data_IF_903360980336
#
_entry.id   IF_903360980336
#
_cell.length_a   1.000
_cell.length_b   1.000
_cell.length_c   1.000
_cell.angle_alpha   90.00
_cell.angle_beta   90.00
_cell.angle_gamma   90.00
#
_symmetry.space_group_name_H-M   'P 1'
#
loop_
_entity.id
_entity.type
_entity.pdbx_description
1 polymer ?
#
# COMPACT_ATOMS: atom_id res chain seq x y z
N UNK A 1 -1.22 10.98 8.56
CA UNK A 1 -1.41 11.75 7.33
C UNK A 1 -2.07 10.94 6.13
N UNK A 2 -3.08 11.47 5.46
CA UNK A 2 -3.75 10.67 4.19
C UNK A 2 -2.08 10.75 2.89
N UNK A 3 -2.36 9.13 2.03
CA UNK A 3 -1.26 9.55 1.21
C UNK A 3 -1.48 11.11 0.59
N UNK A 4 -2.79 11.42 -0.08
CA UNK A 4 -3.44 12.50 -0.76
C UNK A 4 -2.63 14.11 0.40
N UNK A 5 -2.36 14.09 1.50
CA UNK A 5 -1.79 15.20 2.00
C UNK A 5 -0.25 15.44 1.97
N UNK A 6 0.44 14.35 2.01
CA UNK A 6 1.40 13.90 1.52
C UNK A 6 1.90 14.32 0.43
N UNK A 7 1.14 13.59 -0.74
CA UNK A 7 1.36 14.07 -2.27
C UNK A 7 1.53 15.73 -2.77
N UNK A 8 0.11 16.25 -1.93
CA UNK A 8 0.35 17.67 -1.94
C UNK A 8 1.00 18.09 -1.23
N UNK A 9 1.73 17.86 -0.22
CA UNK A 9 2.82 18.74 0.47
C UNK A 9 4.09 18.41 -0.13
N UNK A 10 4.49 17.23 -0.87
CA UNK A 10 5.44 17.26 -2.07
C UNK A 10 5.32 18.27 -3.25
N UNK A 11 4.04 17.96 -4.32
CA UNK A 11 3.87 19.16 -5.12
C UNK A 11 4.32 20.18 -4.52
N UNK A 12 3.67 20.83 -3.47
CA UNK A 12 3.92 22.43 -3.25
C UNK A 12 5.72 22.27 -2.50
N UNK A 13 6.01 21.90 -2.26
CA UNK A 13 7.72 22.02 -1.50
C UNK A 13 8.39 22.30 -2.99
N UNK A 14 7.68 20.48 -4.44
CA UNK A 14 8.56 21.14 -5.66
C UNK A 14 8.23 21.93 -6.46
N UNK A 15 6.96 22.48 -6.70
CA UNK A 15 6.76 24.17 -7.13
C UNK A 15 6.94 25.15 -6.40
N UNK A 16 7.21 24.96 -4.90
CA UNK A 16 7.81 25.85 -3.94
C UNK A 16 9.56 26.23 -4.35
N UNK A 17 10.10 25.31 -4.56
CA UNK A 17 11.61 25.16 -5.32
C UNK A 17 11.67 25.72 -6.65
N UNK A 18 10.75 25.69 -7.48
CA UNK A 18 10.70 26.37 -8.78
C UNK A 18 10.67 27.96 -8.48
N UNK A 19 9.49 28.23 -8.02
CA UNK A 19 9.60 29.67 -7.69
C UNK A 19 10.48 30.26 -6.75
N UNK A 20 11.00 29.54 -5.83
CA UNK A 20 12.53 29.48 -4.95
C UNK A 20 13.35 30.42 -6.13
N UNK A 21 13.95 29.48 -6.68
CA UNK A 21 14.42 29.84 -7.55
C UNK A 21 14.53 30.54 -8.65
N UNK A 22 12.98 31.25 -9.34
CA UNK A 22 12.70 32.13 -9.81
C UNK A 22 13.14 33.73 -9.16
N UNK A 23 13.27 33.73 -7.61
CA UNK A 23 12.92 34.60 -6.90
C UNK A 23 14.72 35.18 -6.76
N UNK A 24 15.81 33.65 -6.05
CA UNK A 24 17.26 34.10 -6.24
C UNK A 24 17.57 34.54 -7.74
N UNK A 25 16.86 34.17 -8.72
CA UNK A 25 17.53 35.21 -10.04
C UNK A 25 17.46 36.37 -10.05
N UNK A 26 16.55 36.85 -9.38
CA UNK A 26 16.15 38.45 -9.48
C UNK A 26 16.84 39.18 -8.42
N UNK A 27 17.63 38.43 -7.18
CA UNK A 27 18.32 38.99 -6.05
C UNK A 27 19.95 38.47 -5.63
N UNK A 28 20.22 37.51 -6.71
CA UNK A 28 21.85 37.00 -7.15
C UNK A 28 22.32 38.04 -7.95
N UNK A 29 23.61 38.78 -7.75
CA UNK A 29 24.46 39.38 -8.73
C UNK A 29 24.72 38.87 -9.62
N UNK A 30 24.94 39.30 -11.23
CA UNK A 30 24.89 39.01 -12.22
C UNK A 30 26.40 38.00 -12.72
N UNK A 31 28.09 38.17 -11.57
CA UNK A 31 28.77 37.52 -11.38
C UNK A 31 28.59 36.36 -10.86
N UNK A 32 27.73 35.85 -10.22
CA UNK A 32 27.23 34.43 -9.60
C UNK A 32 26.32 33.39 -10.48
N UNK A 33 25.86 34.56 -12.03
CA UNK A 33 25.21 33.83 -12.79
C UNK A 33 26.16 33.82 -13.93
N UNK A 34 27.00 33.50 -14.23
CA UNK A 34 28.42 33.20 -14.92
C UNK A 34 27.78 31.87 -15.63
N UNK A 35 28.34 32.23 -16.93
CA UNK A 35 28.58 30.67 -17.54
C UNK A 35 29.11 29.55 -16.78
N UNK A 36 30.36 29.58 -16.44
CA UNK A 36 31.38 29.03 -15.45
C UNK A 36 30.44 28.37 -14.35
N UNK A 37 29.84 29.61 -13.90
CA UNK A 37 29.15 28.93 -12.20
C UNK A 37 27.93 28.12 -12.63
N UNK A 38 26.60 28.37 -13.90
CA UNK A 38 25.99 27.47 -13.98
C UNK A 38 26.20 26.35 -14.81
N UNK A 39 27.56 26.32 -15.64
CA UNK A 39 28.09 24.69 -15.66
C UNK A 39 28.37 23.50 -14.82
N UNK A 40 29.03 24.37 -13.87
CA UNK A 40 29.94 23.89 -12.61
C UNK A 40 28.16 23.37 -11.79
N UNK A 41 27.23 24.25 -11.80
CA UNK A 41 26.02 23.79 -10.78
C UNK A 41 25.18 23.01 -11.59
N UNK A 42 24.87 22.71 -12.83
CA UNK A 42 24.30 21.75 -14.06
C UNK A 42 25.05 20.37 -13.76
N UNK A 43 26.51 20.55 -13.50
CA UNK A 43 26.83 18.82 -13.33
C UNK A 43 26.84 18.78 -12.04
N UNK A 44 26.41 19.54 -10.36
CA UNK A 44 26.39 19.07 -9.51
C UNK A 44 25.10 18.53 -9.79
N UNK A 45 23.92 19.22 -9.93
CA UNK A 45 22.44 19.01 -10.18
C UNK A 45 22.11 17.62 -11.10
N UNK A 46 23.40 17.63 -12.14
CA UNK A 46 22.86 16.22 -12.64
C UNK A 46 23.41 14.99 -11.74
N UNK A 47 24.15 15.03 -11.17
CA UNK A 47 24.67 14.17 -10.11
C UNK A 47 23.63 13.65 -9.32
N UNK A 48 22.84 15.23 -8.48
CA UNK A 48 21.57 15.09 -7.59
C UNK A 48 20.69 14.24 -8.34
N UNK A 49 19.93 14.58 -9.81
CA UNK A 49 19.10 13.94 -10.87
C UNK A 49 19.56 12.68 -10.78
N UNK A 50 20.45 12.47 -10.88
CA UNK A 50 20.72 10.77 -11.13
C UNK A 50 20.73 10.07 -10.26
N UNK A 51 21.21 10.11 -9.03
CA UNK A 51 20.42 9.72 -7.56
C UNK A 51 19.25 9.63 -7.41
N UNK A 52 18.55 11.14 -7.73
CA UNK A 52 16.69 10.98 -7.17
C UNK A 52 16.36 10.07 -8.31
N UNK A 53 16.93 9.86 -9.49
CA UNK A 53 15.66 8.93 -10.52
C UNK A 53 16.14 7.61 -9.78
N UNK A 54 17.81 7.05 -9.61
CA UNK A 54 17.80 6.13 -9.09
C UNK A 54 17.20 5.46 -7.47
N UNK A 55 16.98 6.75 -6.62
CA UNK A 55 16.32 6.23 -5.85
C UNK A 55 14.54 6.52 -5.99
N UNK A 56 13.41 7.03 -6.64
CA UNK A 56 13.02 6.95 -6.84
C UNK A 56 12.47 5.82 -7.82
N UNK A 57 13.37 4.78 -8.81
CA UNK A 57 13.02 3.98 -9.12
C UNK A 57 13.11 2.65 -8.71
N UNK A 58 13.97 2.65 -7.40
CA UNK A 58 13.96 1.71 -6.63
C UNK A 58 12.71 2.01 -5.43
N UNK A 59 12.18 2.77 -5.19
CA UNK A 59 10.99 3.17 -4.16
C UNK A 59 9.96 2.81 -5.61
N UNK A 60 9.72 3.02 -6.45
CA UNK A 60 9.00 2.42 -7.25
C UNK A 60 9.01 0.86 -7.35
N UNK A 61 9.63 0.45 -7.63
CA UNK A 61 10.28 -1.34 -7.93
C UNK A 61 9.94 -1.41 -6.41
N UNK A 62 10.23 -1.05 -5.42
CA UNK A 62 9.93 -1.66 -4.09
C UNK A 62 8.59 -1.65 -3.25
N UNK A 63 7.56 -0.03 -3.82
CA UNK A 63 6.21 -0.37 -3.57
C UNK A 63 5.34 -1.59 -4.34
N UNK A 64 5.58 -1.28 -5.25
CA UNK A 64 5.15 -2.32 -6.23
C UNK A 64 5.29 -3.99 -5.78
N UNK A 65 6.12 -4.06 -5.46
CA UNK A 65 6.37 -5.58 -4.87
C UNK A 65 5.71 -5.55 -3.76
N UNK A 66 5.76 -5.11 -3.21
CA UNK A 66 4.86 -5.05 -1.28
C UNK A 66 3.36 -5.00 -1.64
N UNK A 67 2.89 -3.96 -2.99
CA UNK A 67 1.60 -4.50 -3.18
C UNK A 67 1.18 -5.43 -4.16
N UNK A 68 1.90 -6.07 -4.49
CA UNK A 68 1.78 -7.89 -5.12
C UNK A 68 1.77 -8.65 -4.25
N UNK A 69 2.60 -9.02 -3.34
CA UNK A 69 2.83 -9.58 -2.27
C UNK A 69 1.95 -9.73 -1.39
N UNK A 70 1.20 -8.47 -1.11
CA UNK A 70 -0.12 -8.23 -0.52
C UNK A 70 -1.29 -9.38 -0.73
N UNK A 71 -1.17 -9.09 -2.91
CA UNK A 71 -2.55 -9.79 -3.73
C UNK A 71 -2.26 -11.07 -3.43
N UNK A 72 -0.55 -11.72 -3.95
CA UNK A 72 -0.57 -13.03 -3.23
C UNK A 72 -1.27 -13.58 -2.01
N UNK A 73 -0.91 -12.45 -0.83
CA UNK A 73 -1.01 -13.28 0.01
C UNK A 73 -2.67 -13.55 0.26
N UNK A 74 -3.18 -12.39 -0.14
CA UNK A 74 -4.73 -12.51 0.11
C UNK A 74 -5.75 -13.67 -1.06
N UNK A 75 -4.48 -14.04 -2.11
CA UNK A 75 -5.12 -15.44 -2.53
C UNK A 75 -4.88 -16.20 -1.61
N UNK A 76 -4.20 -16.56 -1.44
CA UNK A 76 -3.26 -17.80 -0.49
C UNK A 76 -3.65 -17.64 1.00
N UNK A 77 -5.06 -16.82 1.74
CA UNK A 77 -5.65 -16.29 2.45
C UNK A 77 -6.95 -16.89 2.04
N UNK A 78 -7.64 -16.67 1.00
CA UNK A 78 -8.50 -16.70 0.65
C UNK A 78 -8.95 -18.60 0.32
N UNK A 79 -7.79 -19.23 -0.42
CA UNK A 79 -7.49 -20.19 -0.75
C UNK A 79 -7.46 -21.52 0.40
N UNK A 80 -6.92 -20.87 1.93
CA UNK A 80 -6.74 -21.46 2.98
C UNK A 80 -8.36 -21.29 3.50
N UNK A 81 -8.99 -20.43 3.53
CA UNK A 81 -10.74 -20.61 3.69
C UNK A 81 -11.37 -21.46 3.05
N UNK A 82 -11.27 -21.31 2.21
CA UNK A 82 -11.76 -23.00 0.63
C UNK A 82 -11.55 -24.19 1.52
N UNK A 83 -10.13 -24.09 1.73
CA UNK A 83 -9.55 -25.92 2.13
C UNK A 83 -10.40 -25.69 3.38
N UNK A 84 -10.06 -24.89 4.64
CA UNK A 84 -11.14 -24.74 5.83
C UNK A 84 -12.18 -25.72 6.11
N UNK A 85 -13.09 -24.90 4.88
CA UNK A 85 -14.54 -25.52 4.70
C UNK A 85 -14.74 -26.12 4.28
N UNK A 86 -14.31 -26.92 3.32
CA UNK A 86 -14.24 -28.00 2.52
C UNK A 86 -13.84 -29.04 3.36
N UNK A 87 -12.81 -29.30 4.46
CA UNK A 87 -12.71 -30.06 5.60
C UNK A 87 -13.74 -30.27 6.65
N UNK A 88 -14.59 -29.25 6.70
CA UNK A 88 -15.26 -28.99 7.71
C UNK A 88 -16.80 -30.03 6.94
N UNK A 89 -16.62 -29.82 5.98
CA UNK A 89 -17.93 -30.11 5.38
C UNK A 89 -17.43 -31.51 5.12
N UNK A 90 -16.26 -32.43 4.75
CA UNK A 90 -16.42 -33.81 5.01
C UNK A 90 -16.54 -34.38 6.23
N UNK A 91 -16.18 -33.49 7.23
CA UNK A 91 -16.20 -34.07 8.53
C UNK A 91 -17.55 -34.58 9.10
N UNK A 92 -18.72 -33.96 8.35
CA UNK A 92 -20.03 -33.67 9.03
C UNK A 92 -21.00 -33.14 9.37
N UNK A 93 -22.18 -32.96 9.15
CA UNK A 93 -23.04 -32.05 9.72
C UNK A 93 -22.78 -31.41 11.09
N UNK A 94 -21.83 -32.02 12.46
CA UNK A 94 -21.72 -31.60 13.54
C UNK A 94 -20.74 -30.14 13.03
N UNK A 95 -19.82 -30.27 12.01
CA UNK A 95 -19.36 -29.03 11.92
C UNK A 95 -20.29 -27.84 10.97
N UNK A 96 -21.67 -27.94 11.31
CA UNK A 96 -22.08 -27.00 10.56
C UNK A 96 -22.09 -25.68 10.76
N UNK A 97 -22.27 -25.41 12.54
CA UNK A 97 -22.15 -24.24 13.39
C UNK A 97 -20.50 -23.75 12.84
N UNK A 98 -19.73 -24.41 12.43
CA UNK A 98 -18.03 -23.80 12.75
C UNK A 98 -18.00 -23.27 11.26
N UNK A 99 -18.74 -23.93 10.60
CA UNK A 99 -18.61 -23.26 8.96
C UNK A 99 -19.62 -22.07 8.85
N UNK A 100 -20.51 -21.74 9.97
CA UNK A 100 -21.53 -20.89 9.36
C UNK A 100 -20.94 -19.46 10.04
N UNK A 101 -20.30 -19.81 11.10
CA UNK A 101 -19.12 -18.92 11.72
C UNK A 101 -17.99 -18.14 10.65
N UNK A 102 -17.37 -19.42 10.31
CA UNK A 102 -16.05 -19.37 9.17
C UNK A 102 -16.70 -18.26 7.88
N UNK A 103 -17.94 -18.32 7.65
CA UNK A 103 -18.71 -17.66 6.68
C UNK A 103 -18.72 -16.15 7.06
N UNK A 104 -19.45 -16.12 8.34
CA UNK A 104 -19.77 -14.51 8.83
C UNK A 104 -18.78 -14.04 9.31
N UNK A 105 -17.56 -14.87 9.00
CA UNK A 105 -16.08 -13.99 9.71
C UNK A 105 -15.24 -13.32 8.63
N UNK A 106 -15.89 -14.13 7.28
CA UNK A 106 -14.84 -13.99 6.12
C UNK A 106 -16.23 -12.48 5.29
N UNK A 107 -17.77 -12.71 5.55
CA UNK A 107 -18.38 -11.48 5.10
C UNK A 107 -18.24 -10.24 5.67
N UNK A 108 -18.02 -10.24 7.04
CA UNK A 108 -17.41 -9.07 8.24
C UNK A 108 -15.92 -9.08 7.44
N UNK A 109 -15.29 -9.54 7.06
CA UNK A 109 -13.68 -8.89 6.53
C UNK A 109 -14.05 -8.21 5.37
N UNK A 110 -14.52 -9.05 4.30
CA UNK A 110 -15.15 -7.95 3.06
C UNK A 110 -15.93 -6.80 3.22
N UNK A 111 -16.84 -6.81 4.28
CA UNK A 111 -17.76 -5.59 4.21
C UNK A 111 -16.74 -4.05 5.41
N UNK A 112 -15.86 -4.85 5.69
CA UNK A 112 -14.73 -3.78 6.48
C UNK A 112 -13.80 -3.52 5.37
N UNK A 113 -13.33 -4.42 4.84
CA UNK A 113 -11.68 -3.70 4.38
C UNK A 113 -12.44 -2.91 2.99
N UNK A 114 -13.32 -3.57 2.43
CA UNK A 114 -13.75 -3.37 0.54
C UNK A 114 -15.32 -2.48 0.93
N UNK A 115 -15.38 -1.06 1.80
CA UNK A 115 -17.00 -1.08 2.19
C UNK A 115 -17.54 0.27 1.10
N UNK A 116 -16.59 0.30 0.01
CA UNK A 116 -17.08 1.03 -0.83
C UNK A 116 -18.26 0.52 -2.31
N UNK A 117 -18.11 -0.86 -1.86
CA UNK A 117 -19.46 -1.50 -1.86
C UNK A 117 -20.88 -1.16 -1.51
N UNK A 118 -20.41 -0.84 -0.15
CA UNK A 118 -21.97 -0.30 0.73
C UNK A 118 -21.08 1.33 1.82
N UNK A 119 -21.21 2.37 1.61
CA UNK A 119 -21.08 3.68 2.23
C UNK A 119 -20.52 3.18 3.58
N UNK A 120 -19.09 4.00 3.78
CA UNK A 120 -18.73 3.76 4.91
C UNK A 120 -17.31 3.21 5.08
N UNK A 121 -16.91 4.46 5.88
CA UNK A 121 -15.20 4.03 6.33
C UNK A 121 -14.84 2.84 6.95
N UNK A 122 -13.96 2.83 6.72
CA UNK A 122 -13.04 1.31 7.42
C UNK A 122 -11.62 1.56 7.84
N UNK A 123 -11.31 1.38 8.77
CA UNK A 123 -9.62 1.11 8.97
C UNK A 123 -9.12 -0.24 9.35
N UNK A 124 -7.99 -0.54 9.80
CA UNK A 124 -6.94 -1.59 9.73
C UNK A 124 -7.61 -2.13 10.98
N UNK A 125 -7.80 -1.05 12.10
CA UNK A 125 -8.44 -1.52 13.33
C UNK A 125 -9.33 -2.32 12.96
N UNK A 126 -10.38 -2.84 12.04
CA UNK A 126 -11.00 -3.54 11.91
C UNK A 126 -10.99 -5.04 11.94
N UNK A 127 -9.96 -4.96 11.23
CA UNK A 127 -8.71 -6.31 10.87
C UNK A 127 -8.94 -7.24 12.18
N UNK A 128 -7.87 -6.03 13.25
CA UNK A 128 -7.69 -6.52 14.52
C UNK A 128 -8.59 -6.72 15.34
N UNK A 129 -9.62 -6.36 15.18
CA UNK A 129 -10.99 -6.92 16.38
C UNK A 129 -12.09 -7.55 15.96
N UNK A 130 -11.54 -8.86 14.44
CA UNK A 130 -12.34 -9.33 14.19
C UNK A 130 -12.56 -10.35 14.94
N UNK A 131 -12.94 -11.00 16.48
CA UNK A 131 -13.14 -11.93 16.97
C UNK A 131 -13.76 -12.99 16.43
N UNK A 132 -14.15 -12.97 15.45
CA UNK A 132 -14.56 -13.81 14.07
C UNK A 132 -14.25 -15.24 14.31
N UNK A 133 -13.06 -15.04 13.93
CA UNK A 133 -12.02 -16.47 14.13
C UNK A 133 -11.57 -16.89 15.41
N UNK A 134 -12.20 -16.27 16.75
CA UNK A 134 -11.76 -17.23 17.79
C UNK A 134 -12.75 -18.15 18.20
N UNK A 135 -14.39 -17.21 17.03
CA UNK A 135 -15.70 -18.17 17.59
C UNK A 135 -15.74 -19.30 16.84
N UNK A 136 -14.81 -19.55 15.79
CA UNK A 136 -14.56 -20.56 14.93
C UNK A 136 -13.67 -21.61 15.60
N UNK A 137 -12.68 -20.79 16.20
CA UNK A 137 -11.77 -22.36 17.06
C UNK A 137 -12.77 -22.75 18.26
N UNK A 138 -13.17 -22.07 19.13
CA UNK A 138 -14.28 -23.00 20.51
C UNK A 138 -14.94 -23.66 19.47
N UNK A 139 -16.13 -23.59 18.15
CA UNK A 139 -16.93 -24.61 17.38
C UNK A 139 -15.82 -25.68 17.04
N UNK A 140 -14.81 -25.66 16.70
CA UNK A 140 -13.70 -26.38 16.17
C UNK A 140 -13.26 -27.06 17.47
N UNK A 141 -13.55 -26.88 19.00
CA UNK A 141 -12.95 -27.63 19.93
C UNK A 141 -14.08 -28.09 20.78
N UNK A 142 -15.58 -27.69 20.25
CA UNK A 142 -16.52 -28.60 20.82
C UNK A 142 -17.12 -29.98 20.12
N UNK A 143 -16.24 -29.82 18.88
CA UNK A 143 -16.43 -31.19 18.00
C UNK A 143 -15.95 -32.40 18.75
N UNK A 144 -16.44 -33.35 18.66
CA UNK A 144 -16.36 -34.95 19.43
C UNK A 144 -15.74 -35.61 18.31
N UNK A 145 -14.65 -36.17 17.47
CA UNK A 145 -14.80 -37.14 16.73
C UNK A 145 -14.80 -38.44 17.45
N UNK A 146 -15.74 -38.88 16.03
CA UNK A 146 -16.04 -40.47 16.55
C UNK A 146 -15.75 -41.47 15.63
N UNK A 147 -14.74 -41.04 14.73
CA UNK A 147 -13.82 -42.07 14.20
C UNK A 147 -12.54 -41.55 13.86
N UNK A 148 -11.74 -42.43 13.34
CA UNK A 148 -10.14 -42.10 13.26
C UNK A 148 -10.07 -40.79 11.77
N UNK A 149 -10.47 -41.17 11.37
CA UNK A 149 -10.87 -40.44 10.10
C UNK A 149 -11.00 -38.60 10.42
N UNK A 150 -11.96 -39.04 10.76
CA UNK A 150 -12.73 -37.51 12.02
C UNK A 150 -11.33 -36.59 12.92
N UNK A 151 -10.38 -37.14 13.59
CA UNK A 151 -9.83 -36.91 14.32
C UNK A 151 -9.02 -36.41 13.29
N UNK A 152 -8.69 -36.91 12.44
CA UNK A 152 -7.48 -36.16 10.92
C UNK A 152 -7.97 -35.25 10.56
N UNK A 153 -9.25 -35.24 10.29
CA UNK A 153 -9.90 -34.25 9.24
C UNK A 153 -10.02 -32.21 10.42
N UNK A 154 -9.78 -33.16 11.59
CA UNK A 154 -10.23 -31.71 13.33
C UNK A 154 -8.66 -31.30 12.93
N UNK A 155 -7.80 -32.41 13.36
CA UNK A 155 -6.41 -32.05 13.46
C UNK A 155 -6.11 -31.19 12.20
N UNK A 156 -6.23 -31.56 10.99
CA UNK A 156 -6.15 -30.95 9.87
C UNK A 156 -6.86 -29.15 9.76
N UNK A 157 -8.05 -29.19 10.30
CA UNK A 157 -8.83 -28.15 10.13
C UNK A 157 -8.50 -26.95 11.22
N UNK A 158 -7.91 -27.40 12.79
CA UNK A 158 -7.15 -26.81 13.51
C UNK A 158 -5.70 -26.22 12.77
N UNK A 159 -4.83 -26.84 12.15
CA UNK A 159 -3.35 -26.37 12.02
C UNK A 159 -4.01 -25.48 10.42
N UNK A 160 -5.02 -25.25 9.52
CA UNK A 160 -5.39 -24.59 8.71
C UNK A 160 -5.83 -23.47 9.25
N UNK A 161 -6.91 -23.37 10.30
CA UNK A 161 -6.89 -22.42 10.81
C UNK A 161 -5.61 -21.41 12.05
N UNK A 162 -4.77 -21.79 11.79
CA UNK A 162 -3.77 -21.55 12.32
C UNK A 162 -2.86 -21.02 11.67
N UNK A 163 -2.81 -21.28 10.37
CA UNK A 163 -2.16 -21.19 9.20
C UNK A 163 -3.03 -19.42 8.57
N UNK A 164 -4.01 -19.53 9.04
CA UNK A 164 -5.24 -18.62 8.70
C UNK A 164 -5.13 -17.42 9.64
N UNK A 165 -5.30 -17.73 11.03
CA UNK A 165 -4.88 -16.83 12.08
C UNK A 165 -3.19 -16.23 12.02
N UNK A 166 -2.20 -17.24 11.44
CA UNK A 166 -0.80 -16.49 11.22
C UNK A 166 -0.60 -15.41 10.43
N UNK A 167 -1.26 -15.86 8.99
CA UNK A 167 -1.77 -14.93 8.01
C UNK A 167 -2.19 -13.32 7.94
N UNK A 168 -3.37 -13.54 8.78
CA UNK A 168 -3.82 -12.42 9.43
C UNK A 168 -2.77 -11.46 10.04
N UNK A 169 -2.62 -12.18 10.43
CA UNK A 169 -1.17 -11.29 11.58
C UNK A 169 0.11 -10.74 10.64
N UNK A 170 0.20 -11.38 9.81
CA UNK A 170 1.30 -10.69 8.81
C UNK A 170 0.57 -9.88 7.77
N UNK A 171 -0.46 -10.10 7.40
CA UNK A 171 -1.19 -9.30 6.78
C UNK A 171 -1.35 -7.56 6.66
N UNK A 172 -1.44 -7.19 8.86
CA UNK A 172 -2.21 -6.79 9.34
C UNK A 172 -0.66 -5.91 9.59
N UNK A 173 0.49 -6.59 9.99
CA UNK A 173 1.89 -5.69 10.31
C UNK A 173 2.70 -5.37 8.94
N UNK A 174 2.58 -6.16 7.83
CA UNK A 174 3.13 -5.63 6.67
C UNK A 174 1.76 -4.13 6.14
N UNK A 175 0.75 -4.30 6.36
CA UNK A 175 -0.51 -2.95 5.86
C UNK A 175 0.21 -1.98 6.64
N UNK A 176 0.72 -2.04 7.88
CA UNK A 176 1.16 -1.03 8.28
C UNK A 176 2.44 -0.45 8.05
N UNK A 177 3.41 -1.35 7.57
CA UNK A 177 4.73 -0.97 6.93
C UNK A 177 4.91 -0.25 6.08
N UNK A 178 4.97 1.44 6.36
CA UNK A 178 5.13 2.63 5.66
C UNK A 178 6.25 2.62 4.93
N UNK A 179 6.60 2.98 4.11
CA UNK A 179 7.74 3.89 3.73
C UNK A 179 8.39 4.98 4.96
N UNK A 180 9.42 4.40 5.25
CA UNK A 180 10.54 5.35 6.15
C UNK A 180 10.49 6.64 6.18
N UNK A 181 9.98 7.62 6.92
CA UNK A 181 9.40 9.11 5.98
C UNK A 181 10.74 9.63 5.84
N UNK A 182 11.98 9.75 6.33
CA UNK A 182 13.24 9.77 6.59
C UNK A 182 13.58 9.94 5.20
N UNK A 183 13.19 8.79 3.94
CA UNK A 183 13.55 8.67 2.70
C UNK A 183 12.83 9.13 1.73
N UNK A 184 11.59 9.59 2.29
CA UNK A 184 10.54 10.27 1.50
C UNK A 184 11.45 12.06 1.52
N UNK A 185 11.62 12.26 2.73
CA UNK A 185 11.72 13.47 2.87
C UNK A 185 13.11 14.01 2.43
N UNK A 186 14.62 12.96 2.06
CA UNK A 186 15.52 12.97 1.66
C UNK A 186 15.50 13.37 -0.09
N UNK A 187 14.14 12.62 -0.33
CA UNK A 187 13.84 12.23 -2.09
C UNK A 187 12.93 13.96 -2.32
N UNK A 188 12.29 14.65 -1.45
CA UNK A 188 11.24 15.36 -1.85
C UNK A 188 12.25 17.02 -1.83
N UNK A 189 13.43 16.87 -1.13
CA UNK A 189 14.62 18.11 -0.78
C UNK A 189 15.39 17.99 -1.81
N UNK A 190 15.69 16.81 -2.61
CA UNK A 190 16.59 16.64 -4.01
C UNK A 190 16.03 17.06 -4.69
N UNK A 191 14.49 16.86 -4.66
CA UNK A 191 13.67 17.17 -5.97
C UNK A 191 13.47 18.41 -6.06
N UNK A 192 13.32 19.50 -4.72
CA UNK A 192 12.89 20.63 -4.33
C UNK A 192 14.44 21.14 -4.87
N UNK A 193 15.66 20.79 -4.57
CA UNK A 193 16.74 21.33 -5.21
C UNK A 193 16.97 21.84 -6.72
N UNK A 194 16.69 20.47 -6.97
CA UNK A 194 16.68 20.20 -8.38
C UNK A 194 15.73 21.31 -8.94
N UNK A 195 14.35 21.80 -8.86
CA UNK A 195 13.74 22.60 -9.09
C UNK A 195 13.74 23.88 -8.57
N UNK A 196 14.21 24.15 -8.08
CA UNK A 196 15.56 25.73 -7.19
C UNK A 196 16.35 26.06 -8.70
N UNK A 197 17.30 25.19 -8.66
CA UNK A 197 18.44 25.07 -9.70
C UNK A 197 17.76 25.23 -11.16
N UNK A 198 16.71 25.10 -12.01
CA UNK A 198 15.74 24.95 -13.17
C UNK A 198 15.19 26.29 -12.97
N UNK A 199 14.39 26.69 -11.81
CA UNK A 199 14.21 28.05 -11.65
C UNK A 199 15.00 29.34 -12.21
N UNK A 200 15.70 28.96 -11.29
CA UNK A 200 17.33 29.94 -11.43
C UNK A 200 18.10 30.13 -12.68
N UNK A 201 18.05 29.17 -13.55
CA UNK A 201 18.72 29.21 -14.81
C UNK A 201 17.98 29.12 -15.59
N UNK A 202 15.97 29.32 -15.26
CA UNK A 202 14.96 29.29 -16.61
C UNK A 202 15.32 30.64 -17.43
N UNK A 203 15.27 31.08 -18.42
CA UNK A 203 14.69 32.12 -19.05
C UNK A 203 13.45 32.12 -18.94
N UNK A 204 13.34 33.94 -18.73
CA UNK A 204 11.93 34.22 -17.98
C UNK A 204 10.17 34.16 -19.40
N UNK A 205 10.17 33.04 -19.90
CA UNK A 205 9.03 33.48 -20.85
C UNK A 205 8.00 32.20 -20.14
N UNK A 206 7.08 32.53 -20.51
CA UNK A 206 6.01 31.22 -19.92
C UNK A 206 5.64 29.90 -20.27
N UNK A 207 6.17 29.59 -21.63
CA UNK A 207 6.99 27.71 -21.83
C UNK A 207 7.54 27.16 -21.06
N UNK A 208 8.43 27.70 -20.90
CA UNK A 208 9.57 27.43 -19.75
C UNK A 208 8.90 27.05 -18.03
N UNK A 209 7.81 28.32 -17.58
CA UNK A 209 7.44 28.15 -16.33
C UNK A 209 6.01 27.25 -16.35
N UNK A 210 5.41 26.97 -17.41
CA UNK A 210 4.69 25.19 -17.52
C UNK A 210 5.36 24.46 -17.34
N UNK A 211 6.30 24.35 -18.50
CA UNK A 211 7.42 23.07 -18.82
C UNK A 211 7.37 22.58 -17.22
N UNK A 212 8.23 23.72 -16.60
CA UNK A 212 8.69 23.20 -15.42
C UNK A 212 7.24 23.12 -14.07
N UNK A 213 6.21 23.41 -14.49
CA UNK A 213 4.96 23.39 -14.04
C UNK A 213 4.49 22.08 -13.90
N UNK A 214 4.61 21.64 -14.90
CA UNK A 214 4.19 20.33 -15.85
C UNK A 214 5.30 19.06 -15.05
N UNK A 215 6.49 19.62 -14.83
CA UNK A 215 7.48 18.45 -14.87
C UNK A 215 7.37 18.48 -13.04
N UNK A 216 7.30 19.17 -12.21
CA UNK A 216 6.80 19.72 -11.25
C UNK A 216 5.73 18.41 -10.50
N UNK A 217 4.67 18.48 -11.27
CA UNK A 217 3.28 17.63 -11.49
C UNK A 217 3.35 16.71 -11.06
N UNK A 218 4.11 16.01 -12.57
CA UNK A 218 4.47 14.63 -12.62
C UNK A 218 5.68 14.00 -11.85
N UNK A 219 6.16 14.53 -11.02
CA UNK A 219 7.24 13.96 -10.11
C UNK A 219 6.63 13.94 -8.52
N UNK A 220 5.24 15.05 -8.64
CA UNK A 220 4.33 14.84 -7.49
C UNK A 220 3.40 13.98 -7.64
N UNK A 221 2.85 13.10 -8.82
CA UNK A 221 2.27 12.08 -9.23
C UNK A 221 3.12 11.06 -8.92
N UNK A 222 4.65 10.54 -9.48
CA UNK A 222 5.32 9.84 -9.06
C UNK A 222 5.19 9.72 -7.34
N UNK A 223 5.73 10.29 -7.07
CA UNK A 223 5.62 10.21 -5.50
C UNK A 223 4.01 9.88 -4.84
N UNK A 224 2.98 10.47 -5.42
CA UNK A 224 1.99 9.82 -5.09
C UNK A 224 1.64 8.42 -4.70
N UNK A 225 1.63 8.02 -6.33
CA UNK A 225 1.76 6.90 -6.74
C UNK A 225 2.71 5.58 -5.84
N UNK A 226 3.77 5.60 -5.68
CA UNK A 226 4.57 5.33 -4.66
C UNK A 226 3.82 5.35 -2.87
N UNK A 227 3.14 6.13 -3.03
CA UNK A 227 2.11 6.41 -1.32
C UNK A 227 1.22 5.68 -1.24
N UNK A 228 0.59 5.80 -2.47
CA UNK A 228 -0.62 4.57 -2.47
C UNK A 228 -0.49 3.43 -3.14
N UNK A 229 0.81 3.09 -3.67
CA UNK A 229 0.84 1.59 -3.24
C UNK A 229 1.60 1.00 -2.17
N UNK A 230 1.98 1.48 -1.25
CA UNK A 230 2.21 1.63 -0.40
C UNK A 230 1.30 1.20 0.66
N UNK A 231 -0.03 1.48 0.67
CA UNK A 231 -1.29 1.64 1.35
C UNK A 231 -2.66 0.49 0.51
N UNK A 232 -2.13 -0.78 0.60
CA UNK A 232 -2.66 -1.41 -0.25
C UNK A 232 -4.08 -1.89 0.11
N UNK A 233 -4.87 -1.61 1.20
CA UNK A 233 -5.95 -1.73 2.17
C UNK A 233 -6.67 -0.52 1.91
N UNK A 234 -5.98 0.70 2.22
CA UNK A 234 -6.71 2.33 2.37
C UNK A 234 -6.51 3.02 1.61
N UNK A 235 -5.39 2.99 0.21
CA UNK A 235 -5.08 4.17 -0.65
C UNK A 235 -6.80 4.24 -1.77
N UNK A 236 -6.63 4.38 -2.83
CA UNK A 236 -7.36 4.61 -4.62
C UNK A 236 -6.77 3.49 -5.20
N UNK A 237 -5.97 2.95 -4.59
CA UNK A 237 -4.72 1.75 -5.50
C UNK A 237 -5.24 0.70 -4.50
N UNK A 238 -6.51 -0.32 -4.41
CA UNK A 238 -6.82 -1.35 -3.39
C UNK A 238 -7.03 -2.66 -3.85
N UNK A 239 -6.17 -3.41 -3.32
CA UNK A 239 -5.87 -5.00 -3.77
C UNK A 239 -6.87 -5.52 -3.81
N UNK A 240 -7.06 -6.41 -4.57
CA UNK A 240 -8.68 -7.12 -5.12
C UNK A 240 -9.55 -8.05 -4.39
N UNK A 241 -10.46 -7.39 -3.74
CA UNK A 241 -11.44 -8.70 -3.00
C UNK A 241 -12.01 -9.75 -3.61
N UNK A 242 -11.55 -10.14 -4.87
CA UNK A 242 -11.68 -11.02 -4.97
C UNK A 242 -11.63 -12.47 -4.96
N UNK A 243 -10.60 -12.92 -4.88
CA UNK A 243 -9.90 -14.06 -3.56
C UNK A 243 -11.29 -14.48 -2.47
N UNK A 244 -11.34 -13.39 -1.52
CA UNK A 244 -12.01 -13.88 -0.50
C UNK A 244 -13.67 -13.85 -0.95
N UNK A 245 -14.18 -13.31 -2.00
CA UNK A 245 -15.35 -13.57 -2.68
C UNK A 245 -15.62 -14.36 -3.54
N UNK A 246 -14.56 -15.36 -3.88
CA UNK A 246 -14.38 -16.61 -4.23
C UNK A 246 -15.01 -17.46 -3.09
N UNK A 247 -13.95 -17.00 -1.98
CA UNK A 247 -14.15 -18.22 -0.99
C UNK A 247 -15.48 -18.49 -0.12
N UNK A 248 -16.00 -16.91 -0.38
CA UNK A 248 -17.94 -16.99 0.01
C UNK A 248 -18.72 -17.72 -0.96
N UNK A 249 -18.44 -17.67 -2.77
CA UNK A 249 -19.38 -18.44 -3.17
C UNK A 249 -19.16 -19.90 -3.25
N UNK A 250 -17.65 -20.09 -2.57
CA UNK A 250 -17.43 -21.77 -2.07
C UNK A 250 -18.47 -22.29 -1.71
N UNK A 251 -18.64 -21.44 -0.17
CA UNK A 251 -18.64 -21.63 1.11
C UNK A 251 -20.13 -21.67 1.32
N UNK A 252 -20.93 -21.39 0.16
CA UNK A 252 -22.42 -21.06 -0.41
C UNK A 252 -23.11 -22.53 -0.72
N UNK A 253 -21.95 -23.36 -1.13
CA UNK A 253 -22.36 -24.81 -2.24
C UNK A 253 -22.04 -25.54 -1.13
#
# INVERSE_FOLDING_TARGET
MTSLTIGLLSSACICGGALVGFGLQRVLPAHHLSKETQDMIKLAVGVIATSTALVLGLLVSSSKGQFDAMGERLVQFGANIIILDSTLAEYGPEAKPAREHLRRSVEAVLQRLWPEERTGGSTLAAIEHASTLDAVRVKLRELKPGTDEQRAMLAQAHQILNDISRSRWVLIEEAQRGLPPILLGVLVFWLALLFVSFGLFAPRNVTVTLALFVSACSMAAAIFLVLEMNSPLDGLMKVSSAPLRKALEFMGK
#
